data_IF_319306343673
#
_entry.id   IF_319306343673
#
_cell.length_a   1.000
_cell.length_b   1.000
_cell.length_c   1.000
_cell.angle_alpha   90.00
_cell.angle_beta   90.00
_cell.angle_gamma   90.00
#
_symmetry.space_group_name_H-M   'P 1'
#
loop_
_entity.id
_entity.type
_entity.pdbx_description
1 polymer ?
#
# COMPACT_ATOMS: atom_id res chain seq x y z
N UNK A 1 15.57 -31.56 20.05
CA UNK A 1 15.24 -30.86 18.51
C UNK A 1 15.78 -29.24 18.87
N UNK A 2 15.35 -28.88 19.90
CA UNK A 2 15.04 -27.59 20.39
C UNK A 2 16.58 -27.25 21.10
N UNK A 3 17.27 -26.31 20.68
CA UNK A 3 18.24 -25.99 21.74
C UNK A 3 17.95 -25.33 23.11
N UNK A 4 18.25 -25.72 23.96
CA UNK A 4 17.94 -25.38 25.18
C UNK A 4 18.82 -23.39 25.67
N UNK A 5 17.80 -22.80 25.74
CA UNK A 5 17.89 -21.11 26.06
C UNK A 5 17.75 -20.38 24.78
N UNK A 6 16.88 -21.60 23.80
CA UNK A 6 16.57 -20.17 22.57
C UNK A 6 14.75 -20.19 22.74
N UNK A 7 14.36 -18.26 22.91
CA UNK A 7 13.43 -18.06 22.64
C UNK A 7 12.54 -18.65 20.97
N UNK A 8 11.36 -18.96 21.50
CA UNK A 8 10.85 -19.18 20.18
C UNK A 8 9.56 -18.48 20.04
N UNK A 9 9.29 -17.77 21.05
CA UNK A 9 7.97 -17.28 21.05
C UNK A 9 8.62 -15.40 20.18
N UNK A 10 7.81 -15.14 19.61
CA UNK A 10 7.52 -14.63 18.12
C UNK A 10 7.56 -13.03 19.19
N UNK A 11 8.09 -11.50 18.82
CA UNK A 11 8.07 -10.48 19.63
C UNK A 11 6.05 -10.17 19.34
N UNK A 12 5.38 -10.72 20.69
CA UNK A 12 3.93 -10.45 20.79
C UNK A 12 3.77 -9.26 20.88
N UNK A 13 3.88 -8.06 21.60
CA UNK A 13 3.89 -6.83 21.49
C UNK A 13 3.73 -6.14 19.92
N UNK A 14 4.66 -6.33 19.28
CA UNK A 14 4.62 -6.03 17.63
C UNK A 14 3.34 -6.49 17.13
N UNK A 15 3.70 -7.79 17.36
CA UNK A 15 2.09 -8.60 16.37
C UNK A 15 1.14 -8.24 16.56
N UNK A 16 0.76 -7.94 18.31
CA UNK A 16 -0.29 -7.36 18.70
C UNK A 16 -0.69 -6.00 18.03
N UNK A 17 0.51 -5.20 18.13
CA UNK A 17 0.10 -3.58 17.30
C UNK A 17 -0.53 -3.82 16.10
N UNK A 18 0.65 -4.33 15.31
CA UNK A 18 0.26 -4.59 13.84
C UNK A 18 -1.03 -5.25 13.37
N UNK A 19 -1.40 -5.64 14.04
CA UNK A 19 -2.80 -6.57 13.91
C UNK A 19 -3.64 -5.80 13.75
N UNK A 20 -3.95 -4.94 15.59
CA UNK A 20 -5.00 -3.97 15.34
C UNK A 20 -5.06 -3.32 14.77
N UNK A 21 -3.64 -2.83 13.95
CA UNK A 21 -3.70 -1.03 13.24
C UNK A 21 -4.17 -1.46 11.97
N UNK A 22 -3.63 -2.83 11.41
CA UNK A 22 -4.17 -3.18 10.13
C UNK A 22 -5.70 -3.36 10.22
N UNK A 23 -6.39 -4.05 11.31
CA UNK A 23 -8.10 -4.35 11.12
C UNK A 23 -9.10 -3.13 11.49
N UNK A 24 -8.23 -2.06 12.43
CA UNK A 24 -8.81 -0.78 12.52
C UNK A 24 -8.69 0.13 11.35
N UNK A 25 -7.52 0.01 10.59
CA UNK A 25 -7.79 0.64 9.36
C UNK A 25 -8.85 0.51 7.87
N UNK A 26 -8.55 -1.44 8.35
CA UNK A 26 -9.52 -1.73 7.56
C UNK A 26 -10.99 -1.62 7.95
N UNK A 27 -11.27 -1.59 8.74
CA UNK A 27 -12.62 -1.27 8.97
C UNK A 27 -13.11 0.98 8.84
N UNK A 28 -12.05 1.70 9.01
CA UNK A 28 -12.22 2.60 8.83
C UNK A 28 -12.28 3.25 7.57
N UNK A 29 -11.34 2.25 6.24
CA UNK A 29 -11.34 2.12 5.03
C UNK A 29 -13.27 1.76 4.65
N UNK A 30 -13.36 0.48 5.18
CA UNK A 30 -14.89 0.36 5.21
C UNK A 30 -15.93 1.55 5.30
N UNK A 31 -16.05 1.67 6.21
CA UNK A 31 -17.41 3.02 6.65
C UNK A 31 -16.77 4.63 5.89
N UNK A 32 -15.62 4.26 5.55
CA UNK A 32 -15.29 5.86 4.53
C UNK A 32 -15.78 5.84 3.35
N UNK A 33 -15.70 4.30 2.68
CA UNK A 33 -15.94 4.56 1.65
C UNK A 33 -17.45 4.01 1.43
N UNK A 34 -18.27 3.30 2.00
CA UNK A 34 -19.49 3.15 2.68
C UNK A 34 -20.41 4.82 2.37
N UNK A 35 -19.86 5.84 3.13
CA UNK A 35 -19.97 6.70 3.46
C UNK A 35 -20.06 7.66 2.48
N UNK A 36 -18.87 7.56 1.23
CA UNK A 36 -18.66 8.28 0.59
C UNK A 36 -19.82 8.37 -0.47
N UNK A 37 -20.11 6.60 -0.88
CA UNK A 37 -21.03 5.70 -1.78
C UNK A 37 -21.95 6.57 -1.54
N UNK A 38 -22.70 6.62 -0.35
CA UNK A 38 -24.11 7.09 0.16
C UNK A 38 -24.17 8.49 -0.24
N UNK A 39 -23.12 9.52 0.01
CA UNK A 39 -23.05 11.12 -0.61
C UNK A 39 -23.03 10.88 -1.83
N UNK A 40 -22.14 10.21 -2.38
CA UNK A 40 -22.14 10.14 -3.98
C UNK A 40 -24.22 9.67 -4.42
N UNK A 41 -24.36 8.85 -4.24
CA UNK A 41 -25.79 8.56 -4.49
C UNK A 41 -26.96 9.34 -4.51
N UNK A 42 -26.73 9.97 -2.95
CA UNK A 42 -27.46 11.15 -2.66
C UNK A 42 -27.19 12.35 -3.46
N UNK A 43 -26.47 12.49 -3.89
CA UNK A 43 -25.77 13.92 -4.85
C UNK A 43 -25.33 14.89 -3.93
N UNK A 44 -24.97 14.62 -2.52
CA UNK A 44 -24.55 15.45 -1.11
C UNK A 44 -23.36 15.61 -1.55
N UNK A 45 -22.24 14.87 -2.26
CA UNK A 45 -21.05 15.06 -1.53
C UNK A 45 -20.26 15.99 -2.12
N UNK A 46 -20.89 17.20 -2.43
CA UNK A 46 -20.35 18.49 -3.15
C UNK A 46 -20.34 19.68 -2.24
N UNK A 47 -21.29 19.15 -0.72
CA UNK A 47 -21.68 19.80 -0.04
C UNK A 47 -20.96 19.43 1.14
N UNK A 48 -20.17 18.61 1.28
CA UNK A 48 -19.31 18.11 2.32
C UNK A 48 -17.73 18.34 1.76
N UNK A 49 -17.28 19.25 1.97
CA UNK A 49 -15.69 19.66 1.66
C UNK A 49 -14.58 19.03 2.76
N UNK A 50 -15.23 18.62 3.84
CA UNK A 50 -14.60 17.97 5.08
C UNK A 50 -14.44 16.08 4.41
N UNK A 51 -15.49 15.81 3.89
CA UNK A 51 -15.56 14.63 3.42
C UNK A 51 -14.78 14.41 2.50
N UNK A 52 -14.32 14.97 1.60
CA UNK A 52 -13.19 14.91 0.63
C UNK A 52 -12.03 15.11 0.88
N UNK A 53 -11.99 15.69 1.93
CA UNK A 53 -10.61 15.88 2.59
C UNK A 53 -9.99 14.58 3.40
N UNK A 54 -11.38 14.07 4.16
CA UNK A 54 -10.69 12.82 4.83
C UNK A 54 -10.89 11.73 3.93
N UNK A 55 -11.07 11.81 2.16
CA UNK A 55 -11.17 10.73 1.45
C UNK A 55 -9.71 10.70 0.83
N UNK A 56 -9.54 12.00 0.68
CA UNK A 56 -8.15 11.98 0.14
C UNK A 56 -6.91 12.00 1.09
N UNK A 57 -6.82 12.26 2.28
CA UNK A 57 -5.87 11.72 3.05
C UNK A 57 -6.14 10.11 3.47
N UNK A 58 -7.43 9.35 3.10
CA UNK A 58 -7.34 7.93 3.42
C UNK A 58 -7.14 6.93 2.49
N UNK A 59 -6.76 7.88 1.17
CA UNK A 59 -5.57 6.92 0.49
C UNK A 59 -4.03 6.44 0.45
N UNK A 60 -3.74 7.23 1.99
CA UNK A 60 -2.63 6.45 2.62
C UNK A 60 -2.71 5.28 3.52
N UNK A 61 -4.11 4.83 3.75
CA UNK A 61 -4.66 3.77 4.88
C UNK A 61 -4.11 2.70 4.26
N UNK A 62 -4.40 2.24 2.75
CA UNK A 62 -4.46 1.15 2.52
C UNK A 62 -2.69 0.76 2.73
N UNK A 63 -2.06 1.62 2.38
CA UNK A 63 -0.82 1.16 2.27
C UNK A 63 0.02 0.86 3.95
N UNK A 64 -0.85 1.95 4.83
CA UNK A 64 -0.21 1.73 5.90
C UNK A 64 -0.67 0.52 6.73
N UNK A 65 -1.93 0.13 6.18
CA UNK A 65 -2.50 -1.40 7.14
C UNK A 65 -2.24 -2.67 6.00
N UNK A 66 -1.40 -2.53 4.84
CA UNK A 66 -1.18 -3.71 4.45
C UNK A 66 0.60 -3.68 4.68
N UNK A 67 1.16 -2.34 4.71
CA UNK A 67 2.85 -2.60 6.03
C UNK A 67 2.31 -3.27 6.89
N UNK A 68 1.37 -2.92 7.91
CA UNK A 68 1.41 -3.62 9.06
C UNK A 68 0.43 -4.82 9.35
N UNK A 69 -0.26 -5.35 8.47
CA UNK A 69 0.05 -6.45 7.94
C UNK A 69 0.98 -7.56 7.64
N UNK A 70 1.88 -7.02 6.64
CA UNK A 70 3.31 -7.59 6.97
C UNK A 70 4.24 -7.83 7.50
N UNK A 71 4.47 -6.47 8.82
CA UNK A 71 4.91 -6.78 9.61
C UNK A 71 4.36 -8.04 10.72
N UNK A 72 3.39 -7.65 10.66
CA UNK A 72 2.69 -9.13 11.85
C UNK A 72 2.89 -10.57 11.29
N UNK A 73 2.93 -10.59 9.87
CA UNK A 73 3.12 -11.65 9.06
C UNK A 73 4.66 -12.07 9.24
N UNK A 74 5.40 -11.36 9.11
CA UNK A 74 7.23 -11.37 9.20
C UNK A 74 7.28 -11.76 10.80
N UNK A 75 6.93 -10.85 11.29
CA UNK A 75 7.68 -11.20 13.12
C UNK A 75 6.93 -11.95 13.85
N UNK A 76 6.01 -12.77 13.19
CA UNK A 76 4.85 -13.50 13.82
C UNK A 76 5.37 -15.03 13.27
N UNK A 77 5.91 -15.04 12.41
CA UNK A 77 6.79 -16.22 11.78
C UNK A 77 8.11 -16.51 12.84
N UNK A 78 8.70 -15.37 12.68
CA UNK A 78 9.87 -15.66 13.89
C UNK A 78 9.79 -16.57 14.91
N UNK A 79 10.62 -17.26 15.82
CA UNK A 79 12.51 -17.79 14.26
C UNK A 79 12.35 -18.94 13.57
N UNK A 80 11.03 -19.13 12.97
CA UNK A 80 10.53 -20.33 11.98
C UNK A 80 10.35 -19.93 10.76
N UNK A 81 11.30 -20.52 10.23
CA UNK A 81 10.83 -20.59 8.50
C UNK A 81 9.50 -22.04 8.26
N UNK A 82 9.20 -22.90 9.07
CA UNK A 82 8.34 -24.10 8.54
C UNK A 82 8.19 -24.27 10.44
N UNK A 83 6.91 -23.53 10.83
CA UNK A 83 6.92 -23.73 12.06
C UNK A 83 6.75 -25.73 12.55
N UNK A 84 7.40 -25.59 13.96
CA UNK A 84 7.78 -27.01 14.41
C UNK A 84 9.07 -27.86 13.63
N UNK A 85 9.57 -27.47 12.23
CA UNK A 85 10.61 -28.19 11.84
C UNK A 85 11.69 -27.44 11.32
N UNK A 86 11.91 -26.60 10.42
CA UNK A 86 12.49 -25.61 11.05
C UNK A 86 12.56 -24.22 11.38
N UNK A 87 13.95 -23.62 11.79
CA UNK A 87 14.22 -22.07 12.41
C UNK A 87 14.87 -21.57 11.18
N UNK A 88 14.75 -20.10 11.03
CA UNK A 88 15.17 -19.19 10.00
C UNK A 88 16.63 -19.55 10.04
N UNK A 89 17.54 -19.80 11.24
CA UNK A 89 18.47 -19.80 10.92
C UNK A 89 19.13 -21.30 10.57
N UNK A 90 18.12 -21.97 10.62
CA UNK A 90 18.56 -23.88 10.17
C UNK A 90 18.13 -23.85 8.03
N UNK A 91 17.25 -22.80 8.03
CA UNK A 91 16.97 -22.58 6.49
C UNK A 91 17.69 -21.85 5.13
N UNK A 92 19.63 -21.04 5.91
CA UNK A 92 20.39 -21.20 5.07
C UNK A 92 20.74 -22.48 3.61
N UNK A 93 20.62 -21.94 2.47
CA UNK A 93 20.30 -23.01 1.77
C UNK A 93 22.16 -22.93 1.28
N UNK A 94 22.38 -24.83 1.40
CA UNK A 94 24.39 -24.48 1.47
C UNK A 94 24.82 -24.91 0.25
N UNK A 95 23.73 -24.24 -1.35
CA UNK A 95 24.53 -24.19 -2.43
C UNK A 95 24.48 -23.00 -2.88
N UNK A 96 24.60 -21.67 -1.67
CA UNK A 96 24.45 -20.25 -2.01
C UNK A 96 25.27 -19.69 -1.34
N UNK A 97 26.06 -18.96 -1.98
CA UNK A 97 27.72 -18.31 -1.35
C UNK A 97 27.19 -16.76 -1.19
N UNK A 98 27.96 -16.25 0.04
CA UNK A 98 27.49 -15.04 0.48
C UNK A 98 27.39 -14.19 -0.10
N UNK A 99 28.42 -14.03 -1.48
CA UNK A 99 28.52 -13.58 -2.63
C UNK A 99 27.48 -13.05 -3.31
N UNK A 100 26.85 -14.39 -3.96
CA UNK A 100 25.72 -14.70 -4.84
C UNK A 100 24.60 -14.03 -4.49
N UNK A 101 24.26 -14.53 -2.93
CA UNK A 101 23.26 -13.46 -1.74
C UNK A 101 23.17 -12.17 -2.12
N UNK A 102 24.63 -11.40 -1.97
CA UNK A 102 24.65 -10.42 -1.96
C UNK A 102 24.67 -9.63 -3.07
N UNK A 103 25.20 -10.31 -4.27
CA UNK A 103 24.81 -9.89 -5.18
C UNK A 103 23.49 -9.65 -6.13
N UNK A 104 22.70 -10.64 -5.65
CA UNK A 104 21.64 -10.87 -6.54
C UNK A 104 20.65 -9.62 -5.10
N UNK A 105 20.75 -9.55 -4.28
CA UNK A 105 20.10 -8.55 -3.37
C UNK A 105 20.52 -6.95 -3.82
N UNK A 106 22.04 -6.68 -4.55
CA UNK A 106 22.07 -5.59 -4.72
C UNK A 106 21.12 -5.27 -6.19
N UNK A 107 21.20 -6.46 -6.81
CA UNK A 107 20.80 -6.14 -8.45
C UNK A 107 19.45 -6.04 -8.28
N UNK A 108 18.65 -7.35 -7.63
CA UNK A 108 17.08 -6.37 -7.25
C UNK A 108 17.09 -5.32 -7.33
N UNK A 109 17.44 -4.88 -5.75
CA UNK A 109 17.53 -3.53 -4.92
C UNK A 109 17.54 -2.90 -5.94
N UNK A 110 18.62 -1.99 -6.89
CA UNK A 110 19.03 -1.31 -7.68
C UNK A 110 17.78 -1.31 -8.82
N UNK A 111 17.17 -2.51 -9.14
CA UNK A 111 16.64 -2.69 -10.46
C UNK A 111 15.23 -1.74 -9.86
N UNK A 112 14.26 -2.30 -8.47
CA UNK A 112 13.51 -1.56 -8.02
C UNK A 112 13.25 -0.29 -7.96
N UNK A 113 14.46 0.18 -7.32
CA UNK A 113 15.09 1.90 -7.10
C UNK A 113 14.56 2.33 -8.41
N UNK A 114 15.57 1.80 -9.77
CA UNK A 114 14.96 2.40 -10.84
C UNK A 114 13.71 2.32 -11.41
N UNK A 115 13.15 1.35 -11.10
CA UNK A 115 11.52 1.45 -11.30
C UNK A 115 10.58 2.40 -10.88
N UNK A 116 11.11 2.34 -9.48
CA UNK A 116 10.42 3.50 -8.20
C UNK A 116 10.54 4.78 -8.51
N UNK A 117 12.32 5.51 -9.19
CA UNK A 117 12.21 6.83 -10.01
C UNK A 117 11.29 6.57 -11.27
N UNK A 118 11.32 6.23 -12.03
CA UNK A 118 10.60 5.75 -13.07
C UNK A 118 8.64 6.54 -12.70
N UNK A 119 8.57 5.57 -12.17
CA UNK A 119 7.10 5.57 -11.11
C UNK A 119 6.70 6.65 -11.14
N UNK A 120 7.90 7.27 -9.83
CA UNK A 120 7.36 8.56 -9.55
C UNK A 120 7.66 9.86 -10.61
N UNK A 121 8.56 9.78 -11.39
CA UNK A 121 8.51 10.72 -12.58
C UNK A 121 7.30 11.08 -13.60
N UNK A 122 7.09 9.86 -14.19
CA UNK A 122 5.84 9.69 -14.66
C UNK A 122 4.77 9.94 -14.09
N UNK A 123 4.34 9.31 -12.98
CA UNK A 123 3.18 9.65 -11.73
C UNK A 123 2.73 11.47 -11.61
N UNK A 124 4.01 11.97 -11.37
CA UNK A 124 4.20 13.66 -11.14
C UNK A 124 4.07 14.44 -12.51
N UNK A 125 4.74 13.56 -13.41
CA UNK A 125 4.21 14.12 -14.70
C UNK A 125 2.90 14.45 -15.35
N UNK A 126 2.15 13.39 -14.96
CA UNK A 126 0.83 13.40 -14.95
C UNK A 126 -0.21 14.34 -14.49
N UNK A 127 0.30 13.86 -13.09
CA UNK A 127 -0.14 14.90 -12.18
C UNK A 127 -0.33 16.23 -12.27
N UNK A 128 0.75 16.86 -12.80
CA UNK A 128 0.97 18.52 -13.24
C UNK A 128 0.36 18.18 -14.23
N UNK A 129 0.08 17.59 -15.46
CA UNK A 129 -0.81 17.74 -16.68
C UNK A 129 -2.08 18.35 -16.23
N UNK A 130 -2.70 17.54 -14.51
CA UNK A 130 -4.07 17.64 -14.51
C UNK A 130 -5.22 17.04 -15.37
N UNK A 131 -6.37 16.82 -15.12
CA UNK A 131 -7.43 16.23 -15.65
C UNK A 131 -7.75 16.54 -17.32
N UNK A 132 -7.52 17.97 -17.10
CA UNK A 132 -7.95 18.41 -18.31
C UNK A 132 -7.31 18.78 -19.59
N UNK A 133 -6.14 18.21 -19.46
CA UNK A 133 -5.20 18.03 -20.15
C UNK A 133 -4.97 16.47 -21.62
N UNK A 134 -6.28 16.10 -21.34
CA UNK A 134 -6.54 14.62 -22.33
C UNK A 134 -7.19 15.31 -23.56
N UNK A 135 -7.26 15.29 -25.15
CA UNK A 135 -7.50 15.69 -26.00
C UNK A 135 -9.01 15.53 -26.03
N UNK A 136 -9.50 14.33 -25.59
CA UNK A 136 -10.65 14.07 -25.23
C UNK A 136 -11.56 14.53 -24.40
N UNK A 137 -11.01 14.99 -23.29
CA UNK A 137 -11.92 15.97 -22.63
C UNK A 137 -12.43 17.34 -23.06
N UNK A 138 -10.78 17.75 -23.72
CA UNK A 138 -11.00 19.38 -23.77
C UNK A 138 -12.33 19.05 -25.24
N UNK A 139 -12.12 18.36 -26.10
CA UNK A 139 -13.05 18.44 -27.25
C UNK A 139 -14.44 17.98 -26.47
N UNK A 140 -15.00 17.38 -25.14
CA UNK A 140 -16.27 17.33 -24.41
C UNK A 140 -16.49 18.84 -24.18
N UNK A 141 -15.27 19.25 -23.48
CA UNK A 141 -15.69 20.56 -22.72
C UNK A 141 -16.17 21.64 -24.22
N UNK A 142 -15.13 21.70 -25.12
CA UNK A 142 -15.44 22.95 -26.15
C UNK A 142 -16.79 22.78 -26.74
N UNK A 143 -17.22 21.32 -26.69
CA UNK A 143 -18.67 20.64 -27.36
C UNK A 143 -19.76 21.73 -26.32
N UNK A 144 -19.99 21.58 -25.05
CA UNK A 144 -20.46 22.17 -23.94
C UNK A 144 -21.03 23.17 -23.92
N UNK A 145 -19.67 23.96 -23.85
CA UNK A 145 -19.24 25.64 -24.32
C UNK A 145 -19.93 26.15 -25.61
N UNK A 146 -19.82 24.98 -27.00
CA UNK A 146 -20.81 25.73 -28.06
C UNK A 146 -22.05 25.44 -27.41
N UNK A 147 -22.62 24.22 -26.60
CA UNK A 147 -24.00 24.55 -26.57
C UNK A 147 -24.60 24.93 -26.07
N UNK A 148 -23.84 25.44 -24.76
CA UNK A 148 -24.24 26.63 -23.83
C UNK A 148 -24.82 27.97 -24.53
N UNK A 149 -23.80 28.57 -25.61
CA UNK A 149 -23.96 29.43 -26.01
C UNK A 149 -24.96 29.22 -27.19
N UNK A 150 -25.10 28.27 -27.76
CA UNK A 150 -26.52 28.56 -28.70
C UNK A 150 -28.11 28.52 -27.91
N UNK A 151 -28.16 28.73 -26.66
CA UNK A 151 -29.53 29.28 -26.16
C UNK A 151 -29.60 30.54 -25.93
#
# INVERSE_FOLDING_TARGET
LYGEGVNYIPHVESVFWSFRIMVALGGVIVLLSLTGLICYVRKTIHNKPWLLKILIAAVAFPFIANTAGWIMTEIGRQPWTVFGLYTTAQSVSPNVTAGQLLFSTIAFTSAYLVLGIIMVYMSTRVVKKGPYDTPELNANVDLLDKEAFKK
#
